data_IF_000959906379
#
_entry.id   IF_000959906379
#
_cell.length_a   1.000
_cell.length_b   1.000
_cell.length_c   1.000
_cell.angle_alpha   90.00
_cell.angle_beta   90.00
_cell.angle_gamma   90.00
#
_symmetry.space_group_name_H-M   'P 1'
#
loop_
_entity.id
_entity.type
_entity.pdbx_description
1 polymer ?
#
# COMPACT_ATOMS: atom_id res chain seq x y z
N UNK A 1 -10.93 -0.12 -18.85
CA UNK A 1 -11.09 -0.59 -17.78
C UNK A 1 -11.95 -1.62 -18.45
N UNK A 2 -11.10 -3.27 -18.64
CA UNK A 2 -12.32 -3.81 -19.46
C UNK A 2 -13.81 -4.38 -18.28
N UNK A 3 -13.54 -4.15 -16.79
CA UNK A 3 -14.49 -4.30 -16.26
C UNK A 3 -15.73 -3.20 -16.49
N UNK A 4 -15.28 -2.18 -16.47
CA UNK A 4 -16.17 -0.89 -16.44
C UNK A 4 -17.01 -0.86 -17.73
N UNK A 5 -16.02 -1.74 -18.69
CA UNK A 5 -16.65 -1.57 -20.16
C UNK A 5 -17.87 -2.86 -19.99
N UNK A 6 -17.48 -3.89 -19.59
CA UNK A 6 -18.63 -4.82 -19.04
C UNK A 6 -19.86 -4.44 -17.72
N UNK A 7 -19.46 -3.67 -17.57
CA UNK A 7 -20.13 -3.04 -16.63
C UNK A 7 -21.59 -2.23 -17.01
N UNK A 8 -20.99 -1.40 -18.24
CA UNK A 8 -21.61 -0.41 -18.85
C UNK A 8 -22.23 -1.10 -19.71
N UNK A 9 -21.38 -2.29 -20.39
CA UNK A 9 -22.51 -3.07 -21.45
C UNK A 9 -23.61 -3.65 -21.35
N UNK A 10 -23.75 -3.96 -19.89
CA UNK A 10 -25.36 -4.65 -18.99
C UNK A 10 -24.87 -5.44 -19.09
N UNK A 11 -23.62 -6.11 -19.69
CA UNK A 11 -23.70 -7.70 -19.40
C UNK A 11 -24.01 -8.49 -18.32
N UNK A 12 -23.61 -7.72 -17.00
CA UNK A 12 -23.43 -8.61 -15.98
C UNK A 12 -24.86 -8.91 -15.33
N UNK A 13 -26.13 -8.21 -15.87
CA UNK A 13 -27.03 -8.33 -15.87
C UNK A 13 -27.54 -9.65 -16.29
N UNK A 14 -27.03 -9.98 -17.00
CA UNK A 14 -27.11 -11.42 -18.10
C UNK A 14 -26.97 -12.64 -17.28
N UNK A 15 -25.90 -12.37 -15.98
CA UNK A 15 -25.05 -13.55 -15.41
C UNK A 15 -26.34 -14.30 -14.82
N UNK A 16 -27.77 -13.74 -14.45
CA UNK A 16 -28.93 -14.31 -13.39
C UNK A 16 -27.94 -14.49 -12.21
N UNK A 17 -26.62 -14.12 -11.87
CA UNK A 17 -26.39 -14.39 -10.41
C UNK A 17 -25.97 -13.47 -9.59
N UNK A 18 -26.46 -13.04 -8.98
CA UNK A 18 -26.66 -11.85 -7.68
C UNK A 18 -25.48 -11.85 -7.45
N UNK A 19 -25.13 -13.18 -6.95
CA UNK A 19 -24.02 -12.95 -5.93
C UNK A 19 -22.57 -12.97 -6.84
N UNK A 20 -22.72 -13.72 -7.51
CA UNK A 20 -21.19 -13.18 -8.68
C UNK A 20 -21.34 -11.67 -8.86
N UNK A 21 -22.14 -10.84 -9.44
CA UNK A 21 -22.41 -9.65 -9.29
C UNK A 21 -21.70 -8.88 -8.28
N UNK A 22 -22.17 -8.96 -6.87
CA UNK A 22 -22.29 -8.58 -6.41
C UNK A 22 -20.35 -8.87 -6.06
N UNK A 23 -20.14 -9.82 -5.90
CA UNK A 23 -18.32 -10.24 -5.78
C UNK A 23 -17.64 -9.63 -7.22
N UNK A 24 -17.79 -9.88 -7.93
CA UNK A 24 -17.29 -8.82 -9.36
C UNK A 24 -16.87 -7.35 -8.30
N UNK A 25 -18.49 -6.67 -8.96
CA UNK A 25 -18.27 -5.01 -8.09
C UNK A 25 -17.26 -4.81 -6.47
N UNK A 26 -17.45 -5.53 -5.71
CA UNK A 26 -16.68 -5.88 -4.61
C UNK A 26 -15.25 -5.80 -5.12
N UNK A 27 -14.66 -6.90 -5.69
CA UNK A 27 -13.62 -7.22 -6.52
C UNK A 27 -12.63 -6.14 -6.85
N UNK A 28 -13.26 -5.37 -7.93
CA UNK A 28 -12.68 -4.32 -8.68
C UNK A 28 -12.57 -2.92 -7.75
N UNK A 29 -13.81 -2.81 -7.18
CA UNK A 29 -13.54 -1.68 -6.43
C UNK A 29 -12.87 -1.68 -5.42
N UNK A 30 -11.99 -3.18 -4.24
CA UNK A 30 -10.74 -3.12 -4.50
C UNK A 30 -10.00 -3.05 -4.25
N UNK A 31 -9.54 -3.28 -5.87
CA UNK A 31 -8.34 -3.08 -6.99
C UNK A 31 -8.42 -1.53 -6.70
N UNK A 32 -9.57 -0.66 -7.12
CA UNK A 32 -8.91 0.94 -7.40
C UNK A 32 -8.70 1.45 -5.85
N UNK A 33 -9.76 1.35 -4.87
CA UNK A 33 -9.33 1.65 -3.47
C UNK A 33 -7.68 0.88 -2.80
N UNK A 34 -6.85 -0.18 -3.33
CA UNK A 34 -5.78 -0.39 -3.24
C UNK A 34 -4.68 0.80 -3.91
N UNK A 35 -5.09 0.55 -5.35
CA UNK A 35 -4.16 1.65 -6.18
C UNK A 35 -4.43 3.48 -5.87
N UNK A 36 -5.27 3.66 -5.07
CA UNK A 36 -5.46 5.09 -4.16
C UNK A 36 -4.32 5.09 -3.40
N UNK A 37 -4.17 3.82 -2.69
CA UNK A 37 -3.31 4.04 -1.10
C UNK A 37 -1.93 3.57 -1.92
N UNK A 38 -1.84 3.04 -2.65
CA UNK A 38 -0.62 2.87 -3.32
C UNK A 38 0.32 3.91 -3.64
N UNK A 39 -0.49 5.18 -4.76
CA UNK A 39 -0.60 6.36 -4.90
C UNK A 39 -0.23 6.99 -3.72
N UNK A 40 -0.51 7.31 -2.64
CA UNK A 40 -1.13 8.07 -0.96
C UNK A 40 0.28 7.59 -0.94
N UNK A 41 0.94 6.18 -0.26
CA UNK A 41 2.37 5.35 0.19
C UNK A 41 3.38 5.48 -0.78
N UNK A 42 3.36 6.02 -2.32
CA UNK A 42 4.27 6.72 -2.99
C UNK A 42 4.83 8.24 -2.67
N UNK A 43 3.73 8.79 -2.40
CA UNK A 43 3.74 9.74 -2.78
C UNK A 43 4.26 10.88 -1.20
N UNK A 44 3.57 9.99 -0.13
CA UNK A 44 4.28 9.96 1.35
C UNK A 44 5.77 9.55 1.06
N UNK A 45 6.38 8.74 0.61
CA UNK A 45 7.90 7.79 0.58
C UNK A 45 8.54 9.29 -0.12
N UNK A 46 8.08 9.68 -0.99
CA UNK A 46 8.68 10.77 -2.04
C UNK A 46 9.13 11.69 -1.17
N UNK A 47 8.17 12.26 -0.44
CA UNK A 47 7.95 13.57 0.61
C UNK A 47 9.03 13.17 2.07
N UNK A 48 8.97 11.81 2.17
CA UNK A 48 10.17 11.72 3.49
C UNK A 48 11.08 11.22 2.95
N UNK A 49 11.82 11.19 1.52
CA UNK A 49 12.96 11.09 0.76
C UNK A 49 13.43 12.65 0.87
N UNK A 50 12.72 13.26 0.27
CA UNK A 50 13.06 15.06 0.17
C UNK A 50 13.35 15.71 1.60
N UNK A 51 12.60 15.44 2.68
CA UNK A 51 12.67 15.81 3.83
C UNK A 51 14.29 15.19 4.57
N UNK A 52 14.55 13.92 4.56
CA UNK A 52 15.80 13.56 4.69
C UNK A 52 16.95 14.55 3.96
N UNK A 53 16.40 14.23 2.65
CA UNK A 53 17.66 14.60 2.17
C UNK A 53 18.24 16.51 2.60
N UNK A 54 17.00 17.36 2.19
CA UNK A 54 17.02 18.63 2.95
C UNK A 54 17.58 18.55 4.32
N UNK A 55 17.21 17.41 4.96
CA UNK A 55 18.30 17.50 6.53
C UNK A 55 19.32 17.27 6.97
N UNK A 56 19.89 16.18 5.58
CA UNK A 56 21.26 15.74 5.30
C UNK A 56 21.39 14.08 6.19
N UNK A 57 20.28 13.32 5.83
CA UNK A 57 20.01 12.39 5.84
C UNK A 57 20.06 11.32 4.85
N UNK A 58 20.12 11.54 3.77
CA UNK A 58 20.39 11.54 2.69
C UNK A 58 21.47 9.69 2.33
N UNK A 59 22.48 9.92 3.41
CA UNK A 59 23.65 9.05 3.22
C UNK A 59 23.04 7.93 4.40
N UNK A 60 21.76 8.03 4.90
CA UNK A 60 21.19 6.47 5.93
C UNK A 60 20.91 5.80 4.31
N UNK A 61 20.32 5.98 3.08
CA UNK A 61 19.75 5.03 1.84
C UNK A 61 21.32 4.47 1.76
N UNK A 62 22.37 5.02 1.41
CA UNK A 62 24.10 4.46 0.65
C UNK A 62 24.57 3.59 2.13
N UNK A 63 24.42 4.03 3.04
CA UNK A 63 24.73 3.22 3.99
C UNK A 63 24.08 1.99 4.34
N UNK A 64 22.59 1.88 4.30
CA UNK A 64 21.56 0.63 4.24
C UNK A 64 22.50 -0.04 3.01
N UNK A 65 22.12 0.13 1.83
CA UNK A 65 22.70 -0.30 0.82
C UNK A 65 23.92 -1.28 0.95
N UNK A 66 24.92 -0.32 1.58
CA UNK A 66 26.42 -0.73 1.73
C UNK A 66 26.62 -1.88 2.59
N UNK A 67 25.37 -2.00 3.50
CA UNK A 67 25.88 -2.91 4.61
C UNK A 67 24.60 -3.64 5.00
N UNK A 68 23.94 -4.26 4.04
CA UNK A 68 22.87 -5.22 4.14
C UNK A 68 22.73 -6.37 5.37
N UNK A 69 23.97 -6.94 5.64
CA UNK A 69 24.62 -7.52 6.78
C UNK A 69 24.39 -7.04 7.81
N UNK A 70 24.38 -5.79 7.86
CA UNK A 70 25.09 -5.26 9.69
C UNK A 70 23.65 -4.99 10.03
N UNK A 71 23.53 -5.28 11.58
CA UNK A 71 22.67 -5.43 12.19
C UNK A 71 21.83 -4.45 11.97
N UNK A 72 20.53 -3.90 11.44
CA UNK A 72 19.39 -2.93 10.78
C UNK A 72 18.95 -2.14 12.45
N UNK A 73 18.88 -2.85 13.47
CA UNK A 73 18.49 -2.09 14.34
C UNK A 73 19.44 -0.93 14.82
N UNK A 74 20.92 -1.80 15.37
CA UNK A 74 21.78 -1.25 15.46
C UNK A 74 21.66 0.27 14.85
N UNK A 75 21.49 -0.19 13.42
CA UNK A 75 21.80 0.93 12.53
C UNK A 75 20.61 2.29 12.58
N UNK A 76 19.55 1.83 12.47
CA UNK A 76 17.99 2.62 12.96
C UNK A 76 18.27 3.22 14.51
N UNK A 77 18.68 2.43 15.30
CA UNK A 77 19.02 3.12 16.78
C UNK A 77 20.41 4.38 17.05
N UNK A 78 21.23 4.58 16.33
CA UNK A 78 22.07 5.02 15.75
C UNK A 78 21.59 5.97 15.61
N UNK A 79 21.07 6.32 14.27
CA UNK A 79 19.99 7.35 13.57
C UNK A 79 18.94 8.07 14.40
N UNK A 80 18.50 7.31 14.94
CA UNK A 80 17.07 7.68 15.69
C UNK A 80 17.34 8.79 17.32
N UNK A 81 18.77 8.49 17.93
CA UNK A 81 19.73 9.39 18.46
C UNK A 81 20.50 10.64 17.97
N UNK A 82 20.68 10.89 16.75
CA UNK A 82 20.42 11.46 15.88
C UNK A 82 19.47 12.68 15.39
N UNK A 83 18.57 11.91 14.72
CA UNK A 83 17.49 12.48 14.68
C UNK A 83 16.47 13.24 16.00
N UNK A 84 16.64 12.40 16.99
CA UNK A 84 15.91 13.34 18.42
C UNK A 84 16.38 15.13 18.63
N UNK A 85 17.46 14.77 18.48
CA UNK A 85 18.29 16.55 18.62
C UNK A 85 18.03 17.38 17.42
N UNK A 86 17.69 17.15 16.37
CA UNK A 86 17.83 17.54 14.73
C UNK A 86 16.27 18.56 14.79
N UNK A 87 16.38 19.92 14.09
CA UNK A 87 15.54 20.66 13.80
C UNK A 87 14.42 20.17 12.74
N UNK A 88 14.79 19.22 12.36
CA UNK A 88 13.49 18.34 11.16
C UNK A 88 13.00 17.09 12.03
N UNK A 89 13.40 16.88 13.03
CA UNK A 89 12.77 15.60 14.04
C UNK A 89 11.02 15.48 13.93
N UNK A 90 10.79 16.27 14.40
CA UNK A 90 9.30 16.44 14.26
C UNK A 90 8.39 15.99 13.17
N UNK A 91 8.45 16.74 11.71
CA UNK A 91 8.38 16.42 10.25
C UNK A 91 9.05 14.90 9.92
N UNK A 92 9.43 14.72 10.29
CA UNK A 92 10.31 13.23 9.95
C UNK A 92 9.66 12.32 10.29
N UNK A 93 9.24 12.34 12.17
CA UNK A 93 8.51 11.59 12.41
C UNK A 93 7.02 11.31 12.34
N UNK A 94 6.49 12.65 11.75
CA UNK A 94 5.07 12.46 11.13
C UNK A 94 5.13 11.78 10.01
N UNK A 95 5.75 12.18 9.28
CA UNK A 95 6.01 11.45 7.89
C UNK A 95 6.25 9.72 8.04
N UNK A 96 6.87 9.43 9.17
CA UNK A 96 7.46 7.88 9.09
C UNK A 96 6.38 7.33 9.99
N UNK A 97 5.48 8.12 10.75
CA UNK A 97 4.06 7.43 11.50
C UNK A 97 3.15 7.18 10.59
N UNK A 98 2.90 8.55 9.64
CA UNK A 98 1.91 8.21 8.19
C UNK A 98 2.05 7.43 7.81
N UNK A 99 3.76 6.96 7.08
CA UNK A 99 3.99 5.80 6.31
C UNK A 99 3.41 4.77 6.85
N UNK A 100 3.92 3.93 8.43
CA UNK A 100 3.66 3.22 9.25
C UNK A 100 1.53 2.88 9.34
N UNK A 101 1.03 3.72 9.12
CA UNK A 101 -0.11 3.27 9.76
C UNK A 101 -0.89 3.11 7.84
N UNK A 102 -0.53 4.17 7.24
CA UNK A 102 -0.73 3.53 5.58
C UNK A 102 -0.57 2.23 5.28
N UNK A 103 1.08 1.56 5.72
CA UNK A 103 1.23 0.60 5.11
C UNK A 103 -0.08 -0.66 6.05
N UNK A 104 -0.13 -0.29 7.39
CA UNK A 104 -1.22 -0.80 7.63
C UNK A 104 -2.48 -1.37 7.22
N UNK A 105 -3.39 -0.52 6.73
CA UNK A 105 -4.14 0.10 5.64
C UNK A 105 -3.89 -0.56 4.66
N UNK A 106 -2.64 -0.60 4.16
CA UNK A 106 -2.79 -1.60 2.76
C UNK A 106 -2.77 -2.61 2.90
N UNK A 107 -1.95 -3.52 3.53
CA UNK A 107 -1.90 -5.03 4.37
C UNK A 107 -3.01 -5.67 4.18
N UNK A 108 -4.13 -4.73 5.37
CA UNK A 108 -5.37 -5.04 5.34
C UNK A 108 -6.63 -4.97 3.90
N UNK A 109 -6.11 -3.99 3.04
CA UNK A 109 -6.87 -4.16 1.93
C UNK A 109 -6.28 -5.26 1.08
N UNK A 110 -5.02 -5.64 0.33
CA UNK A 110 -4.41 -6.85 -0.32
C UNK A 110 -4.97 -8.18 0.63
N UNK A 111 -5.15 -8.24 1.89
CA UNK A 111 -5.50 -9.56 2.65
C UNK A 111 -7.32 -9.83 2.12
N UNK A 112 -7.77 -8.49 2.37
CA UNK A 112 -9.54 -8.50 1.87
C UNK A 112 -9.74 -9.08 0.90
N UNK A 113 -8.45 -8.29 -0.42
CA UNK A 113 -8.76 -8.36 -1.51
C UNK A 113 -8.56 -9.75 -1.87
N UNK A 114 -7.64 -10.61 -1.32
CA UNK A 114 -7.23 -12.24 -1.86
C UNK A 114 -8.53 -13.03 -1.34
N UNK A 115 -9.49 -12.34 -0.03
CA UNK A 115 -10.80 -13.15 0.25
C UNK A 115 -11.57 -13.42 -0.64
N UNK A 116 -11.91 -11.78 -1.13
CA UNK A 116 -13.17 -11.67 -2.11
C UNK A 116 -12.37 -12.18 -3.25
N UNK A 117 -11.08 -12.18 -3.84
CA UNK A 117 -10.78 -13.43 -5.10
C UNK A 117 -11.14 -14.90 -4.70
N UNK A 118 -10.64 -15.05 -3.34
CA UNK A 118 -10.67 -16.62 -3.45
C UNK A 118 -12.55 -17.20 -3.60
N UNK A 119 -13.35 -16.00 -2.52
CA UNK A 119 -14.87 -16.26 -3.00
C UNK A 119 -15.28 -16.45 -4.80
N UNK A 120 -14.72 -15.48 -5.49
CA UNK A 120 -15.34 -15.21 -6.50
C UNK A 120 -14.77 -16.63 -7.19
N UNK A 121 -13.85 -17.14 -7.14
CA UNK A 121 -12.98 -18.09 -8.14
C UNK A 121 -13.77 -19.60 -7.73
N UNK A 122 -14.25 -19.69 -6.27
CA UNK A 122 -15.29 -20.84 -5.83
C UNK A 122 -16.95 -20.59 -6.06
N UNK A 123 -17.30 -19.68 -6.24
CA UNK A 123 -18.43 -19.34 -7.07
C UNK A 123 -18.32 -19.33 -8.47
N UNK A 124 -17.46 -19.21 -9.53
CA UNK A 124 -17.65 -19.21 -10.75
C UNK A 124 -17.19 -20.85 -10.91
N UNK A 125 -16.47 -21.59 -10.11
CA UNK A 125 -16.29 -22.94 -10.20
C UNK A 125 -17.39 -23.66 -9.96
N UNK A 126 -18.32 -23.68 -9.32
CA UNK A 126 -19.93 -23.97 -8.84
C UNK A 126 -20.70 -23.60 -10.24
N UNK A 127 -20.59 -22.74 -11.04
CA UNK A 127 -21.23 -22.14 -12.45
C UNK A 127 -20.84 -22.59 -13.41
N UNK A 128 -19.77 -23.44 -13.61
CA UNK A 128 -19.25 -24.31 -14.64
C UNK A 128 -19.20 -26.18 -15.18
#
# INVERSE_FOLDING_TARGET
DAFESLKNSGYLRYLDNKELEELLNDYYSQINQIEMFEIDQRDWANALELELDKNGFFYIYTELDKKVHTNLFTLLGNYGMKLKNHPGHEIIMRLLFRGGTNNSFLTGFYENHIITGEKLIAVLNQNL
#
